data_IF_549528981433
#
_entry.id   IF_549528981433
#
_cell.length_a   1.000
_cell.length_b   1.000
_cell.length_c   1.000
_cell.angle_alpha   90.00
_cell.angle_beta   90.00
_cell.angle_gamma   90.00
#
_symmetry.space_group_name_H-M   'P 1'
#
loop_
_entity.id
_entity.type
_entity.pdbx_description
1 polymer ?
#
# COMPACT_ATOMS: atom_id res chain seq x y z
N UNK A 1 -1.86 63.67 -6.76
CA UNK A 1 -3.18 63.18 -6.91
C UNK A 1 -3.40 61.83 -5.96
N UNK A 2 -4.54 61.17 -5.75
CA UNK A 2 -4.93 60.28 -4.61
C UNK A 2 -4.24 60.19 -3.61
N UNK A 3 -4.95 59.96 -2.60
CA UNK A 3 -4.92 59.53 -1.47
C UNK A 3 -6.32 58.07 -1.26
N UNK A 4 -5.98 57.32 -0.65
CA UNK A 4 -7.09 56.65 -0.06
C UNK A 4 -6.59 55.65 0.74
N UNK A 5 -7.23 55.82 2.01
CA UNK A 5 -7.20 54.92 3.23
C UNK A 5 -8.18 53.83 3.12
N UNK A 6 -8.16 52.50 4.28
CA UNK A 6 -9.11 51.88 4.67
C UNK A 6 -9.46 51.04 3.62
N UNK A 7 -9.63 49.79 3.86
CA UNK A 7 -10.48 48.85 4.52
C UNK A 7 -10.96 47.39 4.30
N UNK A 8 -10.63 46.75 5.64
CA UNK A 8 -10.48 45.22 6.00
C UNK A 8 -12.10 44.90 5.97
N UNK A 9 -12.25 44.23 4.46
CA UNK A 9 -13.71 43.29 4.95
C UNK A 9 -13.78 42.12 4.65
N UNK A 10 -14.32 41.84 6.25
CA UNK A 10 -14.55 40.72 6.70
C UNK A 10 -15.78 39.92 5.21
N UNK A 11 -15.31 38.87 4.20
CA UNK A 11 -15.88 37.84 3.74
C UNK A 11 -16.39 36.49 4.61
N UNK A 12 -18.15 36.76 4.79
CA UNK A 12 -18.65 36.57 5.17
C UNK A 12 -19.01 35.44 3.85
N UNK A 13 -18.94 33.34 4.43
CA UNK A 13 -19.36 32.62 3.46
C UNK A 13 -21.23 32.39 3.39
N UNK A 14 -20.95 32.71 2.52
CA UNK A 14 -22.78 32.60 1.64
C UNK A 14 -23.11 31.46 1.38
N UNK A 15 -23.20 30.19 1.90
CA UNK A 15 -23.79 29.20 2.00
C UNK A 15 -25.09 28.96 0.81
N UNK A 16 -25.62 29.08 -0.71
CA UNK A 16 -26.27 28.88 -0.95
C UNK A 16 -27.26 27.84 -1.63
N UNK A 17 -27.57 26.98 -1.02
CA UNK A 17 -28.56 25.95 -1.07
C UNK A 17 -29.22 25.60 -2.03
N UNK A 18 -29.54 26.12 -3.51
CA UNK A 18 -30.16 25.84 -4.52
C UNK A 18 -30.68 24.03 -4.67
N UNK A 19 -31.82 23.78 -4.00
CA UNK A 19 -32.56 22.40 -4.11
C UNK A 19 -33.31 22.92 -5.54
N UNK A 20 -32.58 22.69 -6.43
CA UNK A 20 -33.68 22.31 -8.07
C UNK A 20 -34.30 20.84 -7.61
N UNK A 21 -35.61 20.76 -7.46
CA UNK A 21 -36.68 19.93 -7.07
C UNK A 21 -36.72 19.04 -8.63
N UNK A 22 -35.43 18.18 -9.56
CA UNK A 22 -36.73 17.36 -10.99
C UNK A 22 -37.24 16.19 -10.22
N UNK A 23 -38.55 16.49 -10.85
CA UNK A 23 -39.30 15.24 -10.66
C UNK A 23 -39.29 14.67 -11.58
N UNK A 24 -38.95 12.77 -11.51
CA UNK A 24 -39.34 11.80 -12.31
C UNK A 24 -39.77 11.13 -12.05
N UNK A 25 -40.67 10.78 -12.66
CA UNK A 25 -41.97 9.90 -13.00
C UNK A 25 -41.65 8.58 -12.45
N UNK A 26 -42.01 8.02 -11.72
CA UNK A 26 -42.12 6.42 -10.83
C UNK A 26 -42.04 5.08 -12.16
N UNK A 27 -41.15 4.38 -12.46
CA UNK A 27 -41.72 3.19 -13.36
C UNK A 27 -40.93 2.52 -12.49
N UNK A 28 -42.19 1.55 -11.52
CA UNK A 28 -41.92 0.56 -10.73
C UNK A 28 -42.06 -1.21 -11.66
N UNK A 29 -40.81 -1.75 -11.56
CA UNK A 29 -40.61 -2.81 -12.19
C UNK A 29 -39.33 -3.07 -11.84
N UNK A 30 -38.46 -3.03 -11.49
CA UNK A 30 -36.74 -3.39 -11.91
C UNK A 30 -36.04 -3.31 -10.15
N UNK A 31 -36.28 -2.73 -9.11
CA UNK A 31 -35.24 -3.11 -7.66
C UNK A 31 -35.23 -4.22 -7.37
N UNK A 32 -35.83 -5.71 -7.56
CA UNK A 32 -35.42 -6.50 -6.53
C UNK A 32 -34.35 -7.26 -7.12
N UNK A 33 -33.96 -7.27 -8.82
CA UNK A 33 -32.54 -7.80 -9.32
C UNK A 33 -31.74 -7.07 -8.88
N UNK A 34 -31.78 -5.58 -8.92
CA UNK A 34 -30.64 -4.69 -8.54
C UNK A 34 -29.79 -5.11 -6.99
N UNK A 35 -30.97 -5.49 -6.38
CA UNK A 35 -30.46 -5.65 -5.01
C UNK A 35 -29.43 -6.72 -4.84
N UNK A 36 -30.10 -7.99 -5.40
CA UNK A 36 -29.41 -9.20 -5.35
C UNK A 36 -28.21 -9.11 -5.91
N UNK A 37 -27.78 -8.36 -7.34
CA UNK A 37 -26.57 -8.20 -8.13
C UNK A 37 -25.51 -7.31 -7.04
N UNK A 38 -26.12 -6.93 -6.45
CA UNK A 38 -25.46 -5.29 -5.47
C UNK A 38 -24.85 -6.15 -4.45
N UNK A 39 -25.87 -7.20 -3.52
CA UNK A 39 -25.20 -8.17 -2.65
C UNK A 39 -23.81 -9.17 -3.00
N UNK A 40 -23.97 -9.91 -4.37
CA UNK A 40 -23.44 -10.61 -5.15
C UNK A 40 -22.31 -10.19 -5.59
N UNK A 41 -21.92 -8.83 -5.64
CA UNK A 41 -21.20 -7.62 -6.02
C UNK A 41 -20.30 -7.70 -4.33
N UNK A 42 -21.04 -7.34 -3.47
CA UNK A 42 -20.24 -6.74 -1.89
C UNK A 42 -19.94 -8.57 -1.51
N UNK A 43 -20.27 -9.82 -1.74
CA UNK A 43 -19.73 -10.83 -1.56
C UNK A 43 -18.45 -11.08 -2.44
N UNK A 44 -18.71 -11.30 -3.56
CA UNK A 44 -17.29 -10.89 -4.64
C UNK A 44 -16.05 -10.18 -3.88
N UNK A 45 -16.65 -8.89 -3.38
CA UNK A 45 -15.19 -8.48 -3.30
C UNK A 45 -14.71 -8.33 -1.84
N UNK A 46 -15.62 -8.85 -0.69
CA UNK A 46 -15.47 -9.87 0.71
C UNK A 46 -14.11 -10.98 0.47
N UNK A 47 -14.68 -12.02 -0.60
CA UNK A 47 -13.77 -12.92 -1.04
C UNK A 47 -12.17 -12.49 -1.75
N UNK A 48 -12.34 -11.47 -2.36
CA UNK A 48 -11.31 -11.13 -2.87
C UNK A 48 -10.32 -10.42 -2.15
N UNK A 49 -10.78 -9.94 -1.12
CA UNK A 49 -9.90 -8.99 -0.02
C UNK A 49 -9.73 -9.98 0.93
N UNK A 50 -10.33 -11.03 1.19
CA UNK A 50 -9.51 -12.19 1.91
C UNK A 50 -9.13 -13.01 1.39
N UNK A 51 -8.76 -13.42 0.32
CA UNK A 51 -7.82 -13.57 -0.56
C UNK A 51 -6.37 -13.28 -0.42
N UNK A 52 -6.64 -11.81 -0.76
CA UNK A 52 -5.71 -10.49 -0.70
C UNK A 52 -4.99 -10.10 0.31
N UNK A 53 -5.56 -10.52 1.41
CA UNK A 53 -4.64 -10.61 3.25
C UNK A 53 -3.75 -12.00 2.78
N UNK A 54 -4.73 -12.87 2.51
CA UNK A 54 -3.80 -14.05 3.27
C UNK A 54 -2.76 -13.82 2.03
N UNK A 55 -2.37 -13.44 1.01
CA UNK A 55 -1.05 -13.14 0.53
C UNK A 55 -0.34 -12.25 1.13
N UNK A 56 -0.90 -11.17 1.46
CA UNK A 56 -0.41 -10.23 2.82
C UNK A 56 0.54 -10.63 3.40
N UNK A 57 -0.55 -11.55 4.03
CA UNK A 57 -0.01 -12.17 5.77
C UNK A 57 1.29 -12.98 5.21
N UNK A 58 1.24 -13.83 4.01
CA UNK A 58 2.81 -14.74 3.51
C UNK A 58 3.70 -12.94 3.14
N UNK A 59 3.42 -12.37 2.82
CA UNK A 59 4.53 -11.52 2.37
C UNK A 59 5.32 -11.50 3.97
N UNK A 60 4.12 -11.43 4.72
CA UNK A 60 4.87 -10.47 6.11
C UNK A 60 5.27 -11.70 6.88
N UNK A 61 5.15 -12.63 6.58
CA UNK A 61 5.72 -14.11 7.03
C UNK A 61 7.24 -13.98 6.63
N UNK A 62 7.42 -13.72 5.38
CA UNK A 62 8.93 -13.90 4.11
C UNK A 62 9.20 -12.79 4.94
N UNK A 63 9.23 -11.28 4.67
CA UNK A 63 9.91 -9.83 5.79
C UNK A 63 10.18 -10.81 7.18
N UNK A 64 10.00 -11.56 8.48
CA UNK A 64 10.10 -11.67 9.51
C UNK A 64 11.42 -12.68 9.16
N UNK A 65 11.60 -13.04 8.06
CA UNK A 65 13.06 -14.26 8.02
C UNK A 65 13.67 -13.67 7.35
N UNK A 66 13.93 -12.89 6.41
CA UNK A 66 14.72 -11.92 6.20
C UNK A 66 15.15 -10.71 6.92
N UNK A 67 16.53 -11.01 6.70
CA UNK A 67 17.82 -10.63 7.75
C UNK A 67 17.37 -8.72 7.49
N UNK A 68 16.71 -7.75 7.98
CA UNK A 68 16.93 -6.61 7.25
C UNK A 68 16.99 -5.55 8.66
N UNK A 69 17.35 -4.32 8.75
CA UNK A 69 17.20 -3.73 9.94
C UNK A 69 15.41 -3.74 10.51
N UNK A 70 14.98 -3.47 11.94
CA UNK A 70 13.95 -3.31 12.24
C UNK A 70 12.65 -2.03 12.10
N UNK A 71 13.43 -1.00 11.39
CA UNK A 71 13.34 -0.07 10.94
C UNK A 71 12.94 -0.16 9.26
N UNK A 72 13.12 -1.23 9.23
CA UNK A 72 13.06 -1.66 7.23
C UNK A 72 11.21 -1.29 7.16
N UNK A 73 11.20 -0.86 5.99
CA UNK A 73 9.64 -0.73 5.21
C UNK A 73 9.82 -1.26 3.75
N UNK A 74 10.03 -3.23 3.72
CA UNK A 74 10.10 -3.51 2.37
C UNK A 74 8.99 -3.28 2.07
N UNK A 75 9.30 -2.91 0.35
CA UNK A 75 8.25 -3.18 -0.63
C UNK A 75 7.88 -4.69 -1.36
N UNK A 76 6.86 -5.01 -1.74
CA UNK A 76 6.46 -6.56 -2.22
C UNK A 76 7.85 -6.88 -3.02
N UNK A 77 8.47 -5.99 -3.79
CA UNK A 77 9.47 -6.73 -4.87
C UNK A 77 10.41 -6.64 -4.43
N UNK A 78 10.91 -5.33 -3.51
CA UNK A 78 12.38 -5.27 -2.68
C UNK A 78 11.88 -6.83 -1.68
N UNK A 79 11.16 -7.13 -1.21
CA UNK A 79 10.95 -8.59 -0.37
C UNK A 79 11.05 -9.48 -1.32
N UNK A 80 10.61 -9.84 -2.29
CA UNK A 80 11.12 -10.59 -2.85
C UNK A 80 12.83 -11.19 -3.73
N UNK A 81 13.52 -9.81 -3.67
CA UNK A 81 14.75 -9.96 -4.72
C UNK A 81 15.64 -9.90 -3.40
N UNK A 82 14.86 -9.61 -2.19
CA UNK A 82 16.22 -10.19 -1.24
C UNK A 82 15.88 -11.41 -0.46
N UNK A 83 15.14 -11.98 -0.33
CA UNK A 83 14.58 -13.51 -0.28
C UNK A 83 15.59 -14.47 -1.07
N UNK A 84 14.96 -13.98 -2.83
CA UNK A 84 16.07 -14.48 -3.42
C UNK A 84 18.08 -14.75 -3.29
N UNK A 85 18.36 -13.55 -3.15
CA UNK A 85 19.78 -13.09 -2.58
C UNK A 85 20.01 -13.76 -1.39
N UNK A 86 19.22 -14.40 -0.35
CA UNK A 86 19.50 -14.48 1.20
C UNK A 86 19.54 -16.27 0.87
N UNK A 87 18.59 -16.90 -0.27
CA UNK A 87 18.89 -18.25 -0.59
C UNK A 87 20.25 -18.27 -1.10
N UNK A 88 20.52 -17.83 -2.01
CA UNK A 88 21.93 -17.82 -2.32
C UNK A 88 23.08 -17.94 -1.29
N UNK A 89 22.61 -16.75 -1.00
CA UNK A 89 24.30 -16.53 0.08
C UNK A 89 23.85 -17.65 1.38
N UNK A 90 22.95 -18.61 2.00
CA UNK A 90 23.09 -19.45 2.72
C UNK A 90 23.12 -21.03 1.57
N UNK A 91 23.15 -20.99 0.84
CA UNK A 91 23.51 -21.91 -0.53
C UNK A 91 24.78 -21.84 -0.72
N UNK A 92 25.60 -20.85 -0.95
CA UNK A 92 27.12 -20.54 -0.93
C UNK A 92 28.04 -20.73 0.61
N UNK A 93 27.25 -20.27 1.69
CA UNK A 93 27.62 -20.70 3.31
C UNK A 93 27.69 -22.12 3.15
N UNK A 94 27.10 -23.12 2.93
CA UNK A 94 26.55 -24.35 2.72
C UNK A 94 27.87 -25.15 2.36
N UNK A 95 27.91 -24.87 0.65
CA UNK A 95 29.12 -25.27 -0.41
C UNK A 95 30.15 -25.31 -0.07
N UNK A 96 30.58 -23.86 0.81
CA UNK A 96 32.28 -23.57 1.16
C UNK A 96 32.87 -23.77 2.63
N UNK A 97 31.90 -24.82 3.47
CA UNK A 97 32.36 -25.08 4.99
C UNK A 97 32.73 -24.11 5.25
N UNK A 98 31.86 -22.96 5.69
CA UNK A 98 32.96 -22.03 6.83
C UNK A 98 33.94 -21.22 6.43
N UNK A 99 34.29 -21.62 5.36
CA UNK A 99 35.87 -21.46 5.09
C UNK A 99 35.86 -19.52 4.11
N UNK A 100 34.56 -18.83 3.79
CA UNK A 100 34.41 -17.62 3.61
C UNK A 100 34.10 -16.83 4.40
N UNK A 101 35.29 -16.46 5.44
CA UNK A 101 34.40 -14.81 6.65
C UNK A 101 34.10 -13.65 5.85
N UNK A 102 33.08 -13.70 5.40
CA UNK A 102 32.19 -12.60 5.26
C UNK A 102 31.52 -12.33 6.37
N UNK A 103 32.55 -11.11 7.52
CA UNK A 103 32.09 -10.62 8.47
C UNK A 103 31.04 -10.35 8.13
N UNK A 104 29.79 -10.43 9.70
CA UNK A 104 28.81 -9.81 10.02
C UNK A 104 28.44 -8.38 9.28
N UNK A 105 29.95 -7.49 9.41
CA UNK A 105 30.27 -6.28 8.58
C UNK A 105 30.09 -5.93 7.22
N UNK A 106 30.67 -7.30 6.49
CA UNK A 106 30.56 -7.36 5.09
C UNK A 106 29.53 -7.65 4.67
N UNK A 107 28.96 -8.54 5.39
CA UNK A 107 27.17 -8.51 5.15
C UNK A 107 26.43 -7.50 5.39
N UNK A 108 26.84 -7.14 6.33
CA UNK A 108 25.63 -5.48 7.08
C UNK A 108 26.27 -4.96 5.51
N UNK A 109 27.88 -4.77 4.88
CA UNK A 109 28.24 -3.78 4.16
C UNK A 109 27.61 -4.07 2.90
N UNK A 110 27.03 -5.33 2.75
CA UNK A 110 26.54 -5.97 0.91
C UNK A 110 24.90 -5.50 1.69
N UNK A 111 24.16 -5.54 2.13
CA UNK A 111 23.01 -5.35 2.26
C UNK A 111 23.33 -3.38 2.99
N UNK A 112 23.64 -3.08 3.22
CA UNK A 112 23.61 -1.49 3.38
C UNK A 112 24.19 -0.86 2.09
N UNK A 113 25.42 -1.43 1.40
CA UNK A 113 25.82 -0.89 0.25
C UNK A 113 24.57 -0.94 -0.80
N UNK A 114 24.18 -2.04 -0.93
CA UNK A 114 22.82 -2.13 -1.49
C UNK A 114 21.92 -1.68 -0.89
N UNK A 115 21.82 -0.47 -0.44
CA UNK A 115 20.33 0.26 0.01
C UNK A 115 20.43 1.81 -0.90
N UNK A 116 21.75 1.74 -1.56
CA UNK A 116 22.06 3.28 -2.12
C UNK A 116 21.78 2.89 -3.31
N UNK A 117 21.16 2.03 -4.03
CA UNK A 117 20.84 2.05 -5.68
C UNK A 117 19.84 1.71 -5.65
N UNK A 118 18.77 2.65 -5.31
CA UNK A 118 17.52 3.04 -6.13
C UNK A 118 17.14 4.75 -5.83
#
# INVERSE_FOLDING_TARGET
MKVCNGNHAHHYNHNHNHNHSHSHSHGHGHGHGHKKLHVQRILANVRERKRTQSLNEGFNTLRQIIPTLPSDKLSKIATLKLACRYIKFLVEILDHGNGYPMDDQQLHRLFTIWRLEE
#
